data_IF_824998439494
#
_entry.id   IF_824998439494
#
_cell.length_a   1.000
_cell.length_b   1.000
_cell.length_c   1.000
_cell.angle_alpha   90.00
_cell.angle_beta   90.00
_cell.angle_gamma   90.00
#
_symmetry.space_group_name_H-M   'P 1'
#
loop_
_entity.id
_entity.type
_entity.pdbx_description
1 polymer ?
#
# COMPACT_ATOMS: atom_id res chain seq x y z
N UNK A 1 41.13 -6.91 -7.81
CA UNK A 1 40.16 -7.45 -9.21
C UNK A 1 39.64 -8.67 -8.37
N UNK A 2 38.21 -8.64 -8.19
CA UNK A 2 37.50 -9.51 -7.60
C UNK A 2 36.95 -9.91 -9.33
N UNK A 3 37.00 -11.71 -9.23
CA UNK A 3 36.33 -12.21 -10.15
C UNK A 3 35.13 -12.92 -9.77
N UNK A 4 33.75 -12.09 -10.00
CA UNK A 4 32.15 -12.56 -9.69
C UNK A 4 32.72 -13.67 -9.89
N UNK A 5 32.37 -14.79 -9.42
CA UNK A 5 32.07 -15.98 -9.70
C UNK A 5 30.88 -15.97 -10.54
N UNK A 6 30.51 -16.77 -11.71
CA UNK A 6 29.63 -16.43 -12.06
C UNK A 6 28.53 -17.58 -11.15
N UNK A 7 27.12 -17.01 -11.50
CA UNK A 7 26.01 -17.71 -10.74
C UNK A 7 25.78 -19.69 -10.43
N UNK A 8 26.32 -20.58 -10.27
CA UNK A 8 25.76 -21.83 -10.94
C UNK A 8 24.23 -21.68 -10.69
N UNK A 9 23.90 -22.04 -12.12
CA UNK A 9 22.47 -22.16 -12.74
C UNK A 9 22.04 -23.27 -12.21
N UNK A 10 20.44 -23.57 -12.33
CA UNK A 10 19.90 -24.96 -12.42
C UNK A 10 19.50 -24.91 -13.47
N UNK A 11 19.62 -25.98 -14.67
CA UNK A 11 19.30 -25.83 -16.45
C UNK A 11 17.81 -26.56 -16.07
N UNK A 12 17.57 -27.27 -15.19
CA UNK A 12 15.92 -27.86 -15.00
C UNK A 12 15.16 -26.42 -14.87
N UNK A 13 15.14 -25.83 -13.96
CA UNK A 13 14.74 -24.69 -13.37
C UNK A 13 14.39 -23.70 -14.87
N UNK A 14 15.54 -23.28 -15.58
CA UNK A 14 16.04 -22.54 -16.32
C UNK A 14 14.75 -22.95 -18.20
N UNK A 15 14.93 -24.64 -18.06
CA UNK A 15 14.28 -25.05 -18.79
C UNK A 15 12.84 -24.78 -18.35
N UNK A 16 12.30 -25.09 -18.12
CA UNK A 16 10.91 -24.95 -16.85
C UNK A 16 10.65 -23.35 -17.45
N UNK A 17 11.08 -22.51 -16.68
CA UNK A 17 11.25 -20.80 -17.29
C UNK A 17 10.74 -20.60 -18.53
N UNK A 18 11.70 -21.30 -19.62
CA UNK A 18 11.99 -21.06 -20.88
C UNK A 18 10.54 -21.50 -21.51
N UNK A 19 10.03 -22.85 -20.64
CA UNK A 19 8.69 -23.20 -21.46
C UNK A 19 6.91 -22.56 -21.18
N UNK A 20 7.20 -21.75 -19.92
CA UNK A 20 5.95 -20.72 -19.16
C UNK A 20 6.72 -20.15 -20.29
N UNK A 21 7.45 -18.96 -20.16
CA UNK A 21 7.80 -17.56 -21.54
C UNK A 21 6.96 -18.27 -22.70
N UNK A 22 7.53 -19.63 -23.50
CA UNK A 22 6.63 -19.70 -24.43
C UNK A 22 5.27 -19.89 -24.90
N UNK A 23 5.03 -20.70 -23.72
CA UNK A 23 3.22 -21.08 -23.61
C UNK A 23 2.34 -19.43 -23.48
N UNK A 24 3.27 -18.53 -22.48
CA UNK A 24 2.96 -17.31 -22.75
C UNK A 24 2.57 -16.58 -23.84
N UNK A 25 3.11 -16.55 -25.15
CA UNK A 25 3.43 -16.21 -26.20
C UNK A 25 2.43 -16.36 -27.17
N UNK A 26 1.55 -17.98 -26.44
CA UNK A 26 0.60 -18.11 -27.71
C UNK A 26 -0.64 -18.10 -26.90
N UNK A 27 -1.60 -17.13 -26.82
CA UNK A 27 -2.87 -16.97 -26.47
C UNK A 27 -3.69 -18.56 -26.66
N UNK A 28 -3.72 -18.82 -27.93
CA UNK A 28 -4.41 -20.25 -28.12
C UNK A 28 -4.18 -21.31 -27.53
N UNK A 29 -2.93 -21.52 -26.95
CA UNK A 29 -2.59 -22.59 -26.66
C UNK A 29 -1.25 -23.35 -27.21
N UNK A 30 -0.91 -23.53 -26.76
CA UNK A 30 0.68 -24.84 -27.61
C UNK A 30 0.81 -26.21 -27.51
N UNK A 31 1.23 -26.80 -28.46
CA UNK A 31 0.89 -28.42 -27.62
C UNK A 31 2.65 -28.64 -27.41
N UNK A 32 3.11 -29.80 -26.91
CA UNK A 32 4.22 -30.46 -26.28
C UNK A 32 5.14 -30.53 -27.73
N UNK A 33 4.69 -30.70 -28.67
CA UNK A 33 5.30 -31.19 -29.79
C UNK A 33 6.08 -29.69 -30.36
N UNK A 34 4.85 -28.93 -30.50
CA UNK A 34 5.67 -27.34 -30.44
C UNK A 34 6.58 -26.54 -29.48
N UNK A 35 6.15 -26.71 -28.13
CA UNK A 35 6.93 -26.67 -27.41
C UNK A 35 8.60 -27.18 -27.63
N UNK A 36 8.79 -28.21 -27.67
CA UNK A 36 9.98 -28.84 -27.82
C UNK A 36 10.61 -28.11 -28.97
N UNK A 37 10.05 -28.14 -29.89
CA UNK A 37 10.69 -27.57 -31.33
C UNK A 37 10.91 -26.12 -31.17
N UNK A 38 10.01 -25.35 -30.22
CA UNK A 38 10.22 -23.67 -30.25
C UNK A 38 11.86 -23.83 -28.84
N UNK A 39 11.41 -25.02 -28.12
CA UNK A 39 12.41 -24.35 -27.02
C UNK A 39 13.82 -25.38 -27.34
N UNK A 40 13.65 -26.26 -27.85
CA UNK A 40 15.11 -27.31 -28.54
C UNK A 40 15.30 -28.32 -27.50
N UNK A 41 14.27 -28.65 -26.80
CA UNK A 41 14.26 -30.01 -25.98
C UNK A 41 13.97 -30.71 -25.98
N UNK A 42 14.39 -31.96 -25.78
CA UNK A 42 13.80 -33.17 -26.18
C UNK A 42 12.37 -33.85 -25.85
N UNK A 43 11.37 -34.34 -26.56
CA UNK A 43 10.58 -34.17 -26.06
C UNK A 43 9.64 -34.81 -25.01
N UNK A 44 10.69 -35.60 -24.60
CA UNK A 44 10.33 -36.58 -23.11
C UNK A 44 10.69 -35.67 -22.17
N UNK A 45 11.59 -34.63 -22.02
CA UNK A 45 12.02 -33.88 -21.60
C UNK A 45 10.85 -32.82 -20.79
N UNK A 46 10.53 -32.49 -22.26
CA UNK A 46 8.97 -31.50 -22.47
C UNK A 46 8.13 -32.02 -21.29
N UNK A 47 7.76 -32.74 -21.54
CA UNK A 47 6.87 -33.89 -21.08
C UNK A 47 6.77 -33.71 -19.53
N UNK A 48 8.20 -34.41 -19.11
CA UNK A 48 8.41 -33.76 -17.48
C UNK A 48 8.35 -32.74 -16.72
N UNK A 49 8.95 -31.68 -17.74
CA UNK A 49 8.40 -30.46 -17.14
C UNK A 49 7.14 -29.47 -17.26
N UNK A 50 6.17 -30.05 -18.44
CA UNK A 50 5.09 -29.52 -18.20
C UNK A 50 4.11 -30.03 -17.70
N UNK A 51 4.37 -31.41 -17.43
CA UNK A 51 3.75 -32.45 -15.85
C UNK A 51 3.90 -31.56 -14.64
N UNK A 52 5.25 -31.20 -14.17
CA UNK A 52 5.59 -30.59 -13.14
C UNK A 52 4.30 -29.10 -12.95
N UNK A 53 5.02 -28.36 -14.30
CA UNK A 53 4.08 -26.93 -14.58
C UNK A 53 2.99 -26.86 -13.93
N UNK A 54 2.05 -28.19 -14.67
CA UNK A 54 0.79 -28.04 -14.64
C UNK A 54 0.19 -28.31 -12.81
N UNK A 55 1.13 -29.29 -12.74
CA UNK A 55 1.03 -30.20 -11.07
C UNK A 55 0.71 -28.71 -10.22
N UNK A 56 1.34 -27.93 -10.44
CA UNK A 56 1.88 -26.71 -10.25
C UNK A 56 0.83 -25.56 -10.08
N UNK A 57 0.33 -26.20 -10.78
CA UNK A 57 -0.82 -24.41 -11.39
C UNK A 57 -0.38 -23.63 -12.57
N UNK A 58 0.85 -23.39 -12.90
CA UNK A 58 1.56 -22.91 -13.66
C UNK A 58 1.10 -22.77 -15.07
N UNK A 59 1.20 -23.69 -15.36
CA UNK A 59 0.27 -24.08 -16.74
C UNK A 59 -1.33 -25.10 -16.51
N UNK A 60 -2.04 -25.04 -17.63
CA UNK A 60 -3.59 -25.65 -17.47
C UNK A 60 -3.77 -26.28 -18.96
N UNK A 61 -3.60 -27.52 -18.80
CA UNK A 61 -4.01 -28.64 -20.22
C UNK A 61 -5.62 -28.50 -20.49
N UNK A 62 -5.64 -27.83 -22.27
CA UNK A 62 -7.05 -28.40 -22.82
C UNK A 62 -7.27 -29.22 -22.96
N UNK A 63 -8.27 -29.54 -23.36
CA UNK A 63 -8.85 -30.85 -23.98
C UNK A 63 -8.61 -31.48 -25.52
N UNK A 64 -7.68 -30.45 -26.09
CA UNK A 64 -7.26 -30.61 -27.21
C UNK A 64 -5.83 -31.18 -27.01
N UNK A 65 -5.28 -31.16 -26.00
CA UNK A 65 -3.86 -31.43 -25.30
C UNK A 65 -2.92 -30.72 -25.86
N UNK A 66 -3.52 -29.03 -25.67
CA UNK A 66 -2.44 -27.66 -25.90
C UNK A 66 -2.38 -27.21 -24.48
N UNK A 67 -1.46 -26.89 -24.04
CA UNK A 67 -1.22 -25.92 -23.15
C UNK A 67 -1.10 -24.39 -22.72
N UNK A 68 -1.75 -23.67 -21.94
CA UNK A 68 -2.27 -22.30 -21.40
C UNK A 68 -1.32 -22.23 -20.53
N UNK A 69 -1.14 -20.74 -19.78
CA UNK A 69 -1.14 -20.04 -18.69
C UNK A 69 -1.78 -20.32 -17.43
N UNK A 70 -1.27 -20.84 -16.68
CA UNK A 70 -2.31 -21.50 -15.73
C UNK A 70 -2.54 -20.28 -14.63
N UNK A 71 -3.85 -20.57 -13.75
CA UNK A 71 -3.80 -19.37 -12.37
C UNK A 71 -2.87 -19.11 -11.60
N UNK A 72 -1.78 -19.69 -11.42
CA UNK A 72 -0.38 -19.32 -10.72
C UNK A 72 0.67 -18.10 -10.89
N UNK A 73 -0.01 -17.65 -12.48
CA UNK A 73 0.71 -17.26 -13.29
C UNK A 73 0.24 -15.61 -12.83
N UNK A 74 -1.48 -15.80 -12.89
CA UNK A 74 -2.00 -14.40 -12.44
C UNK A 74 -2.08 -14.11 -11.10
N UNK A 75 -1.57 -14.68 -10.24
CA UNK A 75 -1.39 -14.73 -8.35
C UNK A 75 0.07 -14.02 -8.36
N UNK A 76 0.83 -14.30 -8.96
CA UNK A 76 1.97 -13.76 -9.46
C UNK A 76 2.46 -12.53 -9.81
N UNK A 77 1.23 -12.30 -10.95
CA UNK A 77 1.55 -11.15 -11.62
C UNK A 77 0.60 -9.49 -10.43
N UNK A 78 -0.42 -10.17 -9.77
CA UNK A 78 -1.04 -9.23 -9.08
C UNK A 78 0.10 -9.37 -7.56
N UNK A 79 0.61 -9.89 -7.13
CA UNK A 79 2.02 -9.71 -6.18
C UNK A 79 2.94 -8.78 -6.49
N UNK A 80 3.50 -8.92 -7.87
CA UNK A 80 4.02 -8.16 -8.52
C UNK A 80 3.78 -6.61 -8.66
N UNK A 81 2.55 -6.57 -9.04
CA UNK A 81 1.80 -5.54 -8.68
C UNK A 81 1.55 -4.92 -7.95
N UNK A 82 1.17 -5.15 -6.89
CA UNK A 82 1.14 -4.86 -5.41
C UNK A 82 2.55 -4.51 -4.73
N UNK A 83 3.23 -4.66 -4.88
CA UNK A 83 4.74 -4.97 -4.51
C UNK A 83 5.25 -3.61 -5.26
N UNK A 84 5.31 -3.10 -6.73
CA UNK A 84 5.33 -2.14 -7.50
C UNK A 84 4.89 -1.10 -7.02
N UNK A 85 3.52 -0.94 -6.74
CA UNK A 85 2.70 -0.39 -6.26
C UNK A 85 3.29 0.49 -4.59
N UNK A 86 2.92 -0.22 -3.84
CA UNK A 86 3.88 -0.48 -2.44
C UNK A 86 5.45 0.33 -2.49
N UNK A 87 6.10 -0.11 -3.34
CA UNK A 87 7.39 0.65 -4.07
C UNK A 87 7.09 2.07 -4.03
N UNK A 88 6.14 2.30 -5.01
CA UNK A 88 6.11 3.66 -5.67
C UNK A 88 5.33 4.66 -4.38
N UNK A 89 4.49 3.96 -3.64
CA UNK A 89 3.74 4.77 -2.31
C UNK A 89 4.93 5.32 -1.32
N UNK A 90 5.93 4.44 -1.23
CA UNK A 90 6.84 4.58 -0.17
C UNK A 90 7.64 5.35 -0.56
N UNK A 91 8.27 5.28 -2.03
CA UNK A 91 9.65 6.24 -2.36
C UNK A 91 8.95 7.65 -2.44
N UNK A 92 7.59 7.82 -2.74
CA UNK A 92 6.71 8.90 -2.81
C UNK A 92 6.80 9.53 -1.06
N UNK A 93 6.24 8.77 -0.21
CA UNK A 93 6.57 9.13 1.13
C UNK A 93 8.13 9.74 1.46
N UNK A 94 9.18 8.84 0.72
CA UNK A 94 10.72 9.45 1.20
C UNK A 94 10.61 11.19 0.70
N UNK A 95 10.20 10.56 -0.74
CA UNK A 95 10.25 12.68 -0.95
C UNK A 95 9.99 13.27 -0.27
N UNK A 96 9.38 13.18 0.48
CA UNK A 96 8.12 14.05 1.02
C UNK A 96 8.77 14.10 2.43
N UNK A 97 9.31 13.48 2.76
CA UNK A 97 9.65 13.48 4.50
C UNK A 97 10.86 14.13 4.27
N UNK A 98 12.23 14.17 2.95
CA UNK A 98 12.74 14.55 2.91
C UNK A 98 12.41 16.35 2.53
N UNK A 99 11.47 16.43 1.18
CA UNK A 99 11.12 17.90 1.54
C UNK A 99 10.87 18.47 2.57
N UNK A 100 9.75 17.85 3.00
CA UNK A 100 9.05 18.47 4.90
C UNK A 100 10.22 18.24 5.80
N UNK A 101 11.13 17.88 5.74
CA UNK A 101 11.59 17.61 7.28
C UNK A 101 11.02 17.47 8.28
N UNK A 102 9.81 16.21 7.98
CA UNK A 102 9.13 15.51 9.13
C UNK A 102 8.63 14.00 8.56
N UNK A 103 8.17 13.58 9.67
CA UNK A 103 7.71 12.10 9.26
C UNK A 103 6.52 12.10 8.96
N UNK A 104 6.40 11.18 8.04
CA UNK A 104 4.84 10.66 7.16
C UNK A 104 4.09 9.35 7.28
N UNK A 105 2.96 9.42 7.31
CA UNK A 105 2.47 8.68 7.32
C UNK A 105 1.30 8.05 6.68
N UNK A 106 0.83 6.79 5.96
CA UNK A 106 0.08 6.59 5.32
C UNK A 106 -0.98 5.67 5.95
N UNK A 107 -2.22 6.03 6.26
CA UNK A 107 -3.45 5.38 6.92
C UNK A 107 -4.38 5.02 6.39
N UNK A 108 -5.62 4.17 6.90
CA UNK A 108 -6.79 3.50 6.51
C UNK A 108 -7.96 3.85 7.32
N UNK A 109 -8.88 3.57 7.11
CA UNK A 109 -10.12 3.31 8.17
C UNK A 109 -10.41 1.93 7.29
N UNK A 110 -10.41 0.59 8.07
CA UNK A 110 -10.65 -0.80 7.87
C UNK A 110 -11.09 -1.10 8.88
N UNK A 111 -12.84 -1.86 8.52
CA UNK A 111 -12.86 -2.58 9.96
C UNK A 111 -13.63 -1.82 11.13
N UNK A 112 -14.02 -0.73 10.73
CA UNK A 112 -14.26 0.13 11.86
C UNK A 112 -12.96 0.62 12.25
N UNK A 113 -11.46 0.42 12.44
CA UNK A 113 -10.48 1.07 12.73
C UNK A 113 -9.70 1.57 11.92
N UNK A 114 -8.93 2.50 12.88
CA UNK A 114 -7.81 3.09 12.22
C UNK A 114 -6.24 2.20 12.26
N UNK A 115 -6.47 2.13 11.11
CA UNK A 115 -4.59 1.28 11.00
C UNK A 115 -3.61 2.27 9.76
N UNK A 116 -2.57 2.45 10.72
CA UNK A 116 -1.40 3.06 9.90
C UNK A 116 -0.58 1.76 9.12
N UNK A 117 -0.75 1.95 7.63
CA UNK A 117 -0.31 0.71 6.98
C UNK A 117 1.46 1.18 6.71
N UNK A 118 1.85 2.31 7.02
CA UNK A 118 3.33 2.94 6.44
C UNK A 118 3.65 4.34 7.62
N UNK A 119 5.15 3.90 7.75
CA UNK A 119 5.55 5.05 8.61
C UNK A 119 7.05 5.44 8.05
N UNK A 120 7.30 6.89 7.60
CA UNK A 120 8.71 7.18 7.02
C UNK A 120 8.74 7.54 7.87
N UNK A 121 9.92 7.87 8.46
CA UNK A 121 10.84 8.53 9.68
C UNK A 121 12.10 8.84 9.48
N UNK A 122 12.67 9.40 9.97
CA UNK A 122 14.48 9.51 10.81
C UNK A 122 15.14 9.81 11.94
N UNK A 123 15.89 9.56 12.14
CA UNK A 123 16.62 10.31 13.48
C UNK A 123 16.24 11.59 13.74
N UNK A 124 16.42 12.52 12.19
CA UNK A 124 16.35 13.84 12.25
C UNK A 124 14.59 14.10 12.33
N UNK A 125 13.66 13.80 11.85
CA UNK A 125 12.53 13.74 11.98
C UNK A 125 11.26 12.30 12.04
N UNK A 126 11.43 12.16 14.03
CA UNK A 126 11.38 11.01 14.67
C UNK A 126 9.69 11.27 13.96
N UNK A 127 9.28 9.66 13.85
CA UNK A 127 7.70 9.65 14.37
C UNK A 127 7.70 9.99 15.90
N UNK A 128 5.53 10.40 15.67
CA UNK A 128 5.48 10.98 17.32
C UNK A 128 5.48 9.55 17.85
N UNK A 129 5.45 9.85 19.41
CA UNK A 129 5.82 8.12 20.05
C UNK A 129 3.58 7.79 20.38
N UNK A 130 4.00 6.93 20.03
CA UNK A 130 2.95 6.01 20.04
C UNK A 130 2.09 5.40 21.49
N UNK A 131 2.10 6.94 22.77
CA UNK A 131 1.99 6.50 23.85
C UNK A 131 0.21 5.89 24.23
N UNK A 132 -0.58 6.22 23.28
CA UNK A 132 -1.61 5.74 23.21
C UNK A 132 -1.91 5.08 21.83
N UNK A 133 -2.55 4.09 21.34
CA UNK A 133 -2.76 3.30 19.89
C UNK A 133 -3.89 4.34 19.43
N UNK A 134 -3.00 4.52 17.74
CA UNK A 134 -4.08 5.50 16.76
C UNK A 134 -5.30 5.11 16.87
N UNK A 135 -5.87 3.77 17.13
CA UNK A 135 -7.57 3.43 17.21
C UNK A 135 -7.98 4.39 18.02
N UNK A 136 -7.51 4.34 19.23
CA UNK A 136 -8.26 5.10 20.36
C UNK A 136 -8.30 6.74 20.37
N UNK A 137 -7.18 6.90 19.73
CA UNK A 137 -6.83 8.12 19.51
C UNK A 137 -7.32 9.24 18.28
N UNK A 138 -8.09 8.39 17.40
CA UNK A 138 -9.02 9.06 16.58
C UNK A 138 -9.08 10.53 16.17
N UNK A 139 -9.60 10.71 17.41
CA UNK A 139 -10.54 11.84 17.57
C UNK A 139 -9.70 12.92 17.52
N UNK A 140 -8.24 12.67 18.79
CA UNK A 140 -6.95 13.34 18.41
C UNK A 140 -5.92 14.50 17.40
N UNK A 141 -6.21 12.28 16.59
CA UNK A 141 -5.05 12.87 15.89
C UNK A 141 -5.42 14.02 14.44
N UNK A 142 -4.78 14.48 13.59
CA UNK A 142 -4.99 14.69 12.59
C UNK A 142 -5.23 13.17 11.07
N UNK A 143 -4.46 12.25 11.61
CA UNK A 143 -4.89 10.91 11.05
C UNK A 143 -6.22 11.12 10.77
N UNK A 144 -6.64 10.46 11.93
CA UNK A 144 -7.98 10.06 12.36
C UNK A 144 -8.94 10.69 12.28
N UNK A 145 -9.15 11.97 12.23
CA UNK A 145 -10.26 13.41 11.93
C UNK A 145 -9.90 13.04 10.11
N UNK A 146 -9.10 13.09 9.71
CA UNK A 146 -9.16 12.79 7.97
C UNK A 146 -9.84 11.67 7.70
N UNK A 147 -9.51 10.76 7.99
CA UNK A 147 -10.19 9.21 7.92
C UNK A 147 -11.51 9.46 8.45
N UNK A 148 -12.12 9.73 9.47
CA UNK A 148 -13.47 9.94 9.83
C UNK A 148 -14.18 10.74 9.20
N UNK A 149 -13.49 12.04 8.80
CA UNK A 149 -14.22 13.22 8.26
C UNK A 149 -14.57 12.39 6.73
N UNK A 150 -14.20 11.57 6.13
CA UNK A 150 -14.64 10.60 5.25
C UNK A 150 -15.72 9.80 4.78
N UNK A 151 -15.94 9.39 6.17
CA UNK A 151 -17.23 8.35 6.61
C UNK A 151 -18.36 9.15 7.35
N UNK A 152 -19.47 8.66 6.40
CA UNK A 152 -20.97 8.86 6.77
C UNK A 152 -20.89 9.52 8.34
N UNK A 153 -21.84 10.06 9.18
CA UNK A 153 -22.25 10.56 10.10
C UNK A 153 -22.40 9.18 11.31
N UNK A 154 -23.60 8.32 10.14
CA UNK A 154 -23.87 6.87 11.23
C UNK A 154 -22.60 6.14 11.90
N UNK A 155 -21.56 5.83 10.82
CA UNK A 155 -20.49 4.97 10.83
C UNK A 155 -19.33 5.74 11.59
N UNK A 156 -18.77 7.75 11.40
CA UNK A 156 -18.84 8.27 13.07
C UNK A 156 -19.20 8.07 14.33
N UNK A 157 -20.86 7.92 14.32
CA UNK A 157 -21.28 7.97 15.43
C UNK A 157 -20.96 6.38 16.06
N UNK A 158 -20.94 5.10 15.17
CA UNK A 158 -20.52 3.88 15.60
C UNK A 158 -18.74 3.97 15.91
N UNK A 159 -18.26 4.99 15.55
CA UNK A 159 -16.59 4.82 15.61
C UNK A 159 -16.53 4.99 17.18
N UNK A 160 -17.09 6.68 17.40
CA UNK A 160 -16.93 6.71 18.62
C UNK A 160 -17.71 6.29 19.92
N UNK A 161 -18.67 5.36 19.37
CA UNK A 161 -19.41 4.72 20.56
C UNK A 161 -18.54 3.49 20.92
N UNK A 162 -17.88 3.10 20.31
CA UNK A 162 -16.75 2.09 19.81
C UNK A 162 -14.93 2.67 20.70
N UNK A 163 -14.81 3.51 20.11
CA UNK A 163 -14.00 4.50 20.96
C UNK A 163 -14.15 5.66 21.51
N UNK A 164 -14.40 5.70 22.57
CA UNK A 164 -15.43 6.96 23.50
C UNK A 164 -13.77 8.22 23.61
N UNK A 165 -13.99 9.13 22.88
CA UNK A 165 -12.87 9.97 23.05
C UNK A 165 -12.24 10.36 24.42
N UNK A 166 -11.46 10.13 24.53
CA UNK A 166 -10.43 10.22 25.92
C UNK A 166 -9.33 12.23 25.86
N UNK A 167 -9.76 12.76 27.48
CA UNK A 167 -8.60 13.66 27.19
C UNK A 167 -7.27 13.23 27.03
N UNK A 168 -6.57 13.67 26.17
CA UNK A 168 -5.43 13.08 26.45
C UNK A 168 -4.36 14.46 26.43
N UNK A 169 -4.94 15.64 26.19
CA UNK A 169 -3.65 17.02 26.26
C UNK A 169 -5.19 17.93 26.60
N UNK A 170 -4.74 18.87 28.04
CA UNK A 170 -5.60 20.01 27.54
C UNK A 170 -6.14 21.08 25.96
N UNK A 171 -5.74 20.09 25.03
CA UNK A 171 -5.94 20.79 23.88
C UNK A 171 -7.06 19.67 22.81
N UNK A 172 -6.75 18.16 23.51
CA UNK A 172 -8.21 17.56 23.24
C UNK A 172 -9.41 17.86 23.14
N UNK A 173 -10.11 17.76 22.03
CA UNK A 173 -11.20 17.75 21.36
C UNK A 173 -12.34 16.37 21.73
N UNK A 174 -13.17 16.42 22.71
CA UNK A 174 -13.73 15.42 22.86
C UNK A 174 -15.14 15.81 23.15
N UNK A 175 -15.53 16.36 22.54
CA UNK A 175 -16.82 16.97 22.28
C UNK A 175 -18.14 16.25 20.80
N UNK A 176 -18.44 14.86 21.62
CA UNK A 176 -19.21 14.05 20.27
C UNK A 176 -20.12 14.41 19.74
N UNK A 177 -20.45 15.65 19.96
CA UNK A 177 -21.23 16.32 19.16
C UNK A 177 -20.63 17.45 17.37
N UNK A 178 -18.94 17.93 18.06
CA UNK A 178 -18.20 18.30 17.23
C UNK A 178 -17.42 17.87 16.08
N UNK A 179 -17.37 16.31 17.14
CA UNK A 179 -16.58 15.20 16.00
C UNK A 179 -17.41 14.51 15.08
N UNK A 180 -18.54 14.39 15.49
CA UNK A 180 -19.59 13.80 14.59
C UNK A 180 -20.24 14.86 13.22
N UNK A 181 -20.14 15.62 13.74
CA UNK A 181 -20.81 17.04 12.91
C UNK A 181 -19.87 17.33 11.75
N UNK A 182 -18.50 17.55 12.55
CA UNK A 182 -17.28 17.70 11.80
C UNK A 182 -17.18 17.77 10.10
N UNK A 183 -17.38 18.69 9.30
CA UNK A 183 -17.30 18.77 7.98
C UNK A 183 -15.49 17.76 7.26
N UNK A 184 -15.92 17.31 5.99
CA UNK A 184 -14.82 16.67 5.65
C UNK A 184 -13.74 18.08 4.80
N UNK A 185 -13.15 18.30 5.32
CA UNK A 185 -11.80 19.87 5.25
C UNK A 185 -10.84 18.93 4.44
N UNK A 186 -10.81 19.54 3.23
CA UNK A 186 -9.36 19.36 1.95
C UNK A 186 -7.73 19.11 2.76
N UNK A 187 -8.10 19.59 4.41
CA UNK A 187 -7.03 19.23 4.70
C UNK A 187 -7.30 19.66 6.48
N UNK A 188 -6.65 18.69 7.12
CA UNK A 188 -7.07 18.67 8.53
C UNK A 188 -5.82 18.84 9.21
N UNK A 189 -5.95 19.43 10.51
CA UNK A 189 -4.51 20.08 10.96
C UNK A 189 -4.91 19.35 12.60
N UNK A 190 -3.86 19.04 13.56
CA UNK A 190 -3.87 18.52 15.01
C UNK A 190 -2.82 19.74 15.49
N UNK A 191 -3.27 20.06 16.55
CA UNK A 191 -2.09 21.22 17.30
C UNK A 191 -2.16 21.03 18.73
N UNK A 192 -1.19 19.95 18.94
CA UNK A 192 -0.91 19.35 20.49
C UNK A 192 -2.32 18.39 20.85
N UNK A 193 -3.17 17.87 19.99
CA UNK A 193 -4.24 17.50 21.02
C UNK A 193 -3.99 16.10 21.06
N UNK A 194 -3.17 15.27 20.42
CA UNK A 194 -2.44 14.03 20.90
C UNK A 194 -1.65 14.05 21.78
N UNK A 195 -0.75 14.97 21.54
CA UNK A 195 0.66 15.18 22.11
C UNK A 195 1.25 16.47 22.20
N UNK A 196 1.96 16.74 23.31
CA UNK A 196 1.96 18.49 23.31
C UNK A 196 3.67 18.11 22.32
N UNK A 197 3.86 19.65 22.10
CA UNK A 197 4.71 20.20 21.34
C UNK A 197 4.78 19.55 19.70
N UNK A 198 3.68 18.58 19.43
CA UNK A 198 3.89 17.89 18.07
C UNK A 198 2.15 18.46 17.44
N UNK A 199 2.68 19.17 16.37
CA UNK A 199 1.70 19.30 15.25
C UNK A 199 1.61 18.41 13.94
N UNK A 200 0.12 17.88 13.91
CA UNK A 200 0.12 16.83 12.66
C UNK A 200 -0.81 17.58 11.81
N UNK A 201 -0.51 17.60 10.32
CA UNK A 201 -1.19 17.73 9.25
C UNK A 201 -1.85 16.69 8.49
N UNK A 202 -2.90 16.70 7.66
CA UNK A 202 -3.17 15.54 6.83
C UNK A 202 -4.06 15.48 5.59
N UNK A 203 -3.84 15.10 4.79
CA UNK A 203 -4.93 15.23 3.65
C UNK A 203 -5.48 14.06 2.99
N UNK A 204 -6.11 13.88 2.52
CA UNK A 204 -6.74 12.82 1.95
C UNK A 204 -6.38 12.08 1.14
N UNK A 205 -6.33 10.72 0.78
CA UNK A 205 -6.00 10.37 -0.62
C UNK A 205 -6.92 9.56 -1.04
N UNK A 206 -7.43 10.14 -2.52
CA UNK A 206 -8.80 9.45 -3.25
C UNK A 206 -8.94 8.40 -3.46
N UNK A 207 -9.57 7.36 -3.00
CA UNK A 207 -9.43 5.76 -3.55
C UNK A 207 -11.40 5.72 -3.60
N UNK A 208 -11.67 4.95 -4.20
CA UNK A 208 -13.29 4.56 -4.56
C UNK A 208 -13.31 3.29 -2.56
N UNK A 209 -14.52 3.86 -2.11
CA UNK A 209 -14.96 3.06 -1.09
C UNK A 209 -13.93 2.77 -0.01
N UNK A 210 -12.95 3.24 0.48
CA UNK A 210 -11.74 3.41 1.52
C UNK A 210 -11.19 5.08 1.77
N UNK A 211 -11.71 5.09 2.97
CA UNK A 211 -11.28 6.09 3.46
C UNK A 211 -9.49 6.17 3.64
N UNK A 212 -8.50 6.96 3.42
CA UNK A 212 -7.20 6.66 2.98
C UNK A 212 -6.21 8.06 3.65
N UNK A 213 -5.99 8.33 4.16
CA UNK A 213 -4.87 9.44 4.58
C UNK A 213 -3.12 9.32 4.92
N UNK A 214 -2.95 10.41 3.77
CA UNK A 214 -1.58 10.81 4.25
C UNK A 214 -1.07 11.99 5.18
N UNK A 215 -0.27 11.56 5.81
CA UNK A 215 -0.23 12.83 6.94
C UNK A 215 1.35 12.95 7.65
N UNK A 216 1.49 14.18 7.99
CA UNK A 216 3.13 14.58 8.23
C UNK A 216 3.18 14.83 10.10
N UNK A 217 4.01 14.62 11.07
CA UNK A 217 4.10 15.03 12.08
C UNK A 217 5.37 16.09 12.39
N UNK A 218 5.41 16.94 12.54
CA UNK A 218 5.95 18.29 12.98
C UNK A 218 6.04 18.52 14.18
N UNK A 219 7.34 19.09 14.97
CA UNK A 219 7.23 19.96 16.16
C UNK A 219 6.38 21.41 15.97
N UNK A 220 5.69 21.52 16.90
CA UNK A 220 4.79 22.49 17.10
C UNK A 220 4.95 24.05 16.59
N UNK A 221 6.26 24.07 16.91
CA UNK A 221 7.07 25.49 16.55
C UNK A 221 7.13 26.08 15.30
N UNK A 222 7.13 25.11 14.30
CA UNK A 222 7.20 24.89 12.57
C UNK A 222 5.92 25.30 12.36
N UNK A 223 4.65 25.12 13.13
CA UNK A 223 3.26 25.89 13.04
C UNK A 223 3.00 26.63 12.24
N UNK A 224 3.89 27.76 12.35
CA UNK A 224 3.57 29.18 11.91
C UNK A 224 4.44 29.09 10.11
N UNK A 225 5.07 28.42 9.72
CA UNK A 225 5.38 27.53 8.52
C UNK A 225 4.52 26.80 7.79
N UNK A 226 3.07 26.45 8.04
CA UNK A 226 2.87 25.47 7.69
C UNK A 226 2.03 25.68 6.15
N UNK A 227 2.20 26.73 5.87
CA UNK A 227 1.52 27.33 4.57
C UNK A 227 2.33 26.27 3.17
N UNK A 228 3.79 26.43 3.69
CA UNK A 228 4.47 26.01 2.90
C UNK A 228 4.44 24.11 2.69
N UNK A 229 3.64 23.48 3.85
CA UNK A 229 3.15 22.07 4.06
C UNK A 229 2.58 21.60 3.19
N UNK A 230 1.61 23.03 2.69
CA UNK A 230 -0.07 22.30 2.19
C UNK A 230 0.51 22.01 1.08
N UNK A 231 0.65 22.71 0.14
CA UNK A 231 1.16 21.97 -0.99
C UNK A 231 2.11 20.73 -1.38
N UNK A 232 3.28 20.89 -1.29
CA UNK A 232 3.60 19.00 -1.35
C UNK A 232 3.16 18.30 -0.43
N UNK A 233 2.27 18.27 0.45
CA UNK A 233 1.69 17.22 0.97
C UNK A 233 0.12 16.36 0.11
N UNK A 234 -0.11 17.60 0.04
CA UNK A 234 -1.40 17.60 -1.18
C UNK A 234 -1.12 16.89 -2.49
N UNK A 235 0.00 17.41 -3.26
CA UNK A 235 0.36 17.10 -4.45
C UNK A 235 1.01 15.64 -4.35
N UNK A 236 1.57 14.98 -3.19
CA UNK A 236 1.66 13.79 -2.85
C UNK A 236 0.55 13.05 -2.43
N UNK A 237 -0.78 13.53 -1.77
CA UNK A 237 -1.62 12.70 -1.88
C UNK A 237 -1.98 12.49 -3.20
N UNK A 238 -2.45 13.17 -4.23
CA UNK A 238 -2.70 13.32 -5.36
C UNK A 238 -2.11 12.33 -6.12
N UNK A 239 -0.99 12.14 -5.93
CA UNK A 239 0.17 11.40 -6.42
C UNK A 239 -0.33 9.84 -6.19
N UNK A 240 0.10 9.26 -4.89
CA UNK A 240 -0.41 8.40 -4.68
C UNK A 240 -2.18 8.03 -4.98
N UNK A 241 -2.99 8.43 -4.86
CA UNK A 241 -4.32 8.83 -5.08
C UNK A 241 -4.07 7.78 -7.02
N UNK A 242 -3.45 8.76 -7.68
CA UNK A 242 -3.49 8.24 -9.50
C UNK A 242 -2.70 6.97 -9.53
N UNK A 243 -1.69 6.77 -8.18
CA UNK A 243 -0.73 5.29 -8.30
C UNK A 243 -2.32 4.40 -7.90
N UNK A 244 -2.95 4.43 -7.20
CA UNK A 244 -3.85 3.68 -6.54
C UNK A 244 -5.11 3.01 -7.51
N UNK A 245 -5.28 4.46 -7.94
CA UNK A 245 -6.31 4.46 -9.07
C UNK A 245 -6.42 3.40 -10.30
N UNK A 246 -4.52 3.35 -10.83
CA UNK A 246 -4.64 2.36 -11.99
C UNK A 246 -4.56 1.49 -11.34
N UNK A 247 -3.75 1.20 -10.47
CA UNK A 247 -3.79 -0.76 -9.23
C UNK A 247 -5.12 -1.47 -9.31
N UNK A 248 -6.24 -0.33 -9.29
CA UNK A 248 -7.72 -0.78 -9.16
C UNK A 248 -7.89 -1.45 -7.24
N UNK A 249 -7.02 -1.60 -7.10
CA UNK A 249 -7.14 -2.04 -5.48
C UNK A 249 -6.04 -1.58 -4.33
N UNK A 250 -6.67 -1.26 -3.53
CA UNK A 250 -5.68 -0.85 -2.29
C UNK A 250 -4.72 -2.20 -1.28
N UNK A 251 -3.42 -2.19 -1.70
CA UNK A 251 -2.59 -3.01 -1.40
C UNK A 251 -2.39 -3.87 0.36
N UNK A 252 -3.47 -4.02 0.76
CA UNK A 252 -3.94 -5.18 2.39
C UNK A 252 -2.38 -5.51 2.24
N UNK A 253 -2.61 -5.49 3.70
CA UNK A 253 -1.22 -6.45 4.73
C UNK A 253 -1.75 -7.76 4.86
N UNK A 254 -1.37 -8.44 3.99
CA UNK A 254 -1.58 -9.91 4.62
C UNK A 254 -0.92 -10.25 6.04
#
# INVERSE_FOLDING_TARGET
MNRGSEPTLIASVQRALRLLEVVGQHPGGITAKCLARNTGLALPTTYHLLRTLVHEGYLAKLDDGAFIVGEQVAGLHDAAQAQQLRSTIRSTMIELREDLNAAIYLARYDDGEVVVDEIVDSPRTPRVDAWVDFRHAAHATAVGKCLLAGLSKDERTDHFRRHPPEDLTPRTITGLRELVERPAPALVVDTEEYSLGTACMAAPVRIADLPVTLAISFPVRKLATTRDYVRPLRAAADRISRSLAVAGDYPSRN
#
